data_IF_060966740740
#
_entry.id   IF_060966740740
#
_cell.length_a   1.000
_cell.length_b   1.000
_cell.length_c   1.000
_cell.angle_alpha   90.00
_cell.angle_beta   90.00
_cell.angle_gamma   90.00
#
_symmetry.space_group_name_H-M   'P 1'
#
loop_
_entity.id
_entity.type
_entity.pdbx_description
1 polymer ?
#
# COMPACT_ATOMS: atom_id res chain seq x y z
N UNK A 1 4.20 12.23 12.11
CA UNK A 1 2.80 11.78 11.96
C UNK A 1 2.58 9.88 12.03
N UNK A 2 1.97 9.73 12.60
CA UNK A 2 0.97 7.83 12.46
C UNK A 2 0.09 8.10 11.60
N UNK A 3 0.16 6.76 10.84
CA UNK A 3 -0.91 6.60 10.40
C UNK A 3 -2.33 6.15 11.01
N UNK A 4 -3.39 6.49 10.86
CA UNK A 4 -4.80 6.84 11.93
C UNK A 4 -4.90 8.28 12.95
N UNK A 5 -4.06 8.98 12.50
CA UNK A 5 -4.14 9.79 13.88
C UNK A 5 -5.40 11.08 13.39
N UNK A 6 -6.19 10.64 12.70
CA UNK A 6 -7.61 12.04 11.97
C UNK A 6 -8.74 10.67 12.55
N UNK A 7 -9.29 10.77 14.21
CA UNK A 7 -10.47 10.31 14.23
C UNK A 7 -11.63 9.64 13.68
N UNK A 8 -11.49 8.95 12.20
CA UNK A 8 -12.15 8.00 11.24
C UNK A 8 -11.30 7.82 10.84
N UNK A 9 -11.32 6.25 9.94
CA UNK A 9 -11.37 5.48 9.15
C UNK A 9 -11.08 5.95 7.32
N UNK A 10 -9.72 6.14 7.14
CA UNK A 10 -9.75 6.91 5.81
C UNK A 10 -10.76 6.37 4.62
N UNK A 11 -10.74 7.08 3.82
CA UNK A 11 -11.73 6.75 2.37
C UNK A 11 -10.86 5.96 1.12
N UNK A 12 -9.66 5.93 1.56
CA UNK A 12 -8.63 5.18 0.73
C UNK A 12 -7.80 4.60 1.73
N UNK A 13 -7.68 3.17 1.34
CA UNK A 13 -7.02 2.14 1.83
C UNK A 13 -6.32 1.55 0.87
N UNK A 14 -4.58 0.99 1.32
CA UNK A 14 -3.92 0.14 0.99
C UNK A 14 -4.58 -1.14 1.08
N UNK A 15 -4.99 -2.16 0.02
CA UNK A 15 -6.20 -3.01 0.38
C UNK A 15 -5.55 -4.19 0.20
N UNK A 16 -4.64 -4.88 -0.95
CA UNK A 16 -3.40 -5.70 -1.27
C UNK A 16 -2.26 -5.54 -1.91
N UNK A 17 -1.18 -6.00 -1.76
CA UNK A 17 0.18 -6.25 -1.66
C UNK A 17 0.53 -7.12 -2.65
N UNK A 18 1.08 -7.60 -3.21
CA UNK A 18 2.45 -8.48 -3.33
C UNK A 18 3.13 -7.70 -4.09
N UNK A 19 4.62 -8.48 -3.18
CA UNK A 19 6.18 -7.82 -3.22
C UNK A 19 6.68 -8.48 -3.20
N UNK A 20 6.81 -9.83 -3.35
CA UNK A 20 7.90 -11.03 -3.32
C UNK A 20 7.24 -12.53 -4.37
N UNK A 21 7.92 -12.97 -5.08
CA UNK A 21 7.18 -14.20 -6.35
C UNK A 21 7.59 -15.07 -6.31
N UNK A 22 7.54 -16.21 -6.59
CA UNK A 22 8.47 -17.24 -7.08
C UNK A 22 9.34 -17.01 -7.71
N UNK A 23 10.80 -16.95 -7.94
CA UNK A 23 11.70 -16.51 -8.93
C UNK A 23 12.02 -15.35 -9.06
N UNK A 24 11.66 -14.57 -9.79
CA UNK A 24 12.25 -13.27 -10.73
C UNK A 24 10.93 -12.50 -10.37
N UNK A 25 11.15 -11.19 -8.76
CA UNK A 25 10.08 -9.75 -8.94
C UNK A 25 9.29 -9.38 -10.29
N UNK A 26 8.64 -10.01 -11.15
CA UNK A 26 7.89 -9.46 -12.23
C UNK A 26 6.88 -9.53 -12.23
N UNK A 27 5.84 -9.58 -11.51
CA UNK A 27 4.22 -9.54 -11.23
C UNK A 27 4.09 -8.67 -10.03
N UNK A 28 4.40 -8.11 -9.51
CA UNK A 28 4.33 -7.03 -8.15
C UNK A 28 3.51 -6.09 -8.30
N UNK A 29 2.52 -5.83 -7.71
CA UNK A 29 1.21 -4.72 -7.43
C UNK A 29 1.26 -4.48 -5.98
N UNK A 30 0.64 -3.20 -5.67
CA UNK A 30 -0.42 -2.50 -5.09
C UNK A 30 -1.63 -2.13 -5.11
N UNK A 31 -2.38 -2.43 -4.60
CA UNK A 31 -3.74 -2.12 -4.76
C UNK A 31 -4.45 -0.89 -3.45
N UNK A 32 -5.06 0.06 -4.47
CA UNK A 32 -5.55 1.07 -3.27
C UNK A 32 -7.00 0.76 -3.43
N UNK A 33 -7.65 0.68 -2.35
CA UNK A 33 -9.49 0.30 -2.52
C UNK A 33 -10.14 2.26 -1.86
N UNK A 34 -11.13 2.01 -2.81
CA UNK A 34 -11.98 3.33 -2.16
C UNK A 34 -13.17 2.93 -1.32
N UNK A 35 -12.83 3.04 -0.28
CA UNK A 35 -14.20 2.55 0.67
C UNK A 35 -15.10 3.04 1.04
N UNK A 36 -15.14 4.39 0.51
CA UNK A 36 -16.41 5.35 0.57
C UNK A 36 -17.79 5.12 -0.24
N UNK A 37 -18.82 5.53 0.05
CA UNK A 37 -19.77 5.65 -1.08
C UNK A 37 -19.80 6.78 -2.19
N UNK A 38 -18.50 7.76 -1.88
CA UNK A 38 -18.36 8.20 -2.45
C UNK A 38 -16.94 8.75 -3.93
N UNK A 39 -17.22 9.26 -4.56
CA UNK A 39 -15.80 9.07 -5.78
C UNK A 39 -14.87 10.37 -4.82
N UNK A 40 -13.35 9.59 -4.91
CA UNK A 40 -12.19 10.75 -4.51
C UNK A 40 -11.27 10.77 -5.87
N UNK A 41 -11.45 12.15 -5.46
CA UNK A 41 -10.11 12.90 -6.44
C UNK A 41 -8.40 12.33 -5.95
N UNK A 42 -8.33 12.23 -6.60
CA UNK A 42 -6.88 11.35 -6.51
C UNK A 42 -5.38 12.29 -6.70
N UNK A 43 -5.44 13.48 -7.49
CA UNK A 43 -5.03 14.70 -7.48
C UNK A 43 -3.92 15.20 -6.32
N UNK A 44 -2.72 14.77 -6.17
CA UNK A 44 -2.02 15.49 -5.09
C UNK A 44 -1.88 13.88 -3.94
N UNK A 45 -2.48 12.99 -4.15
CA UNK A 45 -2.17 11.72 -4.04
C UNK A 45 -1.27 10.94 -4.22
N UNK A 46 -0.02 10.18 -3.38
CA UNK A 46 1.12 9.85 -4.01
C UNK A 46 1.12 8.60 -3.11
N UNK A 47 1.67 7.28 -3.65
CA UNK A 47 2.23 5.99 -3.17
C UNK A 47 3.40 5.95 -2.89
N UNK A 48 3.94 5.78 -1.93
CA UNK A 48 5.42 6.40 -1.59
C UNK A 48 6.34 4.49 -1.44
N UNK A 49 7.10 4.34 -1.68
CA UNK A 49 7.82 3.46 -1.17
C UNK A 49 9.10 3.73 -0.47
N UNK A 50 9.27 2.44 0.77
CA UNK A 50 9.74 3.10 1.50
C UNK A 50 10.89 1.99 2.11
N UNK A 51 12.33 1.96 2.26
CA UNK A 51 13.21 1.25 2.64
C UNK A 51 13.49 1.70 3.94
N UNK A 52 12.89 0.50 4.70
CA UNK A 52 13.11 0.42 6.34
C UNK A 52 14.04 0.07 6.70
N UNK A 53 15.70 -0.78 6.12
CA UNK A 53 16.59 -1.42 5.92
C UNK A 53 17.67 -0.62 6.61
N UNK A 54 17.21 0.73 6.69
CA UNK A 54 18.39 2.11 6.52
C UNK A 54 17.86 2.75 7.76
N UNK A 55 18.69 3.86 8.13
CA UNK A 55 18.83 4.92 9.35
C UNK A 55 19.16 6.48 9.29
N UNK A 56 18.08 6.75 8.98
CA UNK A 56 16.45 6.84 9.29
C UNK A 56 15.69 5.68 7.75
N UNK A 57 14.85 5.30 8.04
CA UNK A 57 14.19 4.89 7.15
C UNK A 57 13.66 5.44 5.96
N UNK A 58 14.06 5.51 4.52
CA UNK A 58 13.43 6.41 3.60
C UNK A 58 13.02 6.25 2.85
N UNK A 59 12.45 7.23 1.64
CA UNK A 59 11.71 6.81 0.26
C UNK A 59 12.76 6.39 -0.81
N UNK A 60 12.49 5.82 -1.37
CA UNK A 60 13.17 5.11 -2.56
C UNK A 60 12.87 5.56 -3.73
N UNK A 61 11.14 5.50 -3.95
CA UNK A 61 10.90 5.92 -5.11
C UNK A 61 8.93 6.27 -4.67
N UNK A 62 8.36 7.23 -5.49
CA UNK A 62 7.13 7.26 -5.64
C UNK A 62 5.94 7.15 -6.69
N UNK A 63 4.80 6.83 -6.83
CA UNK A 63 4.02 6.66 -7.94
C UNK A 63 3.06 7.92 -7.76
N UNK A 64 3.06 9.09 -8.29
CA UNK A 64 2.05 10.09 -8.04
C UNK A 64 0.10 9.61 -8.93
N UNK A 65 -0.58 9.59 -7.83
CA UNK A 65 -1.75 9.40 -8.80
C UNK A 65 -2.87 9.96 -9.04
N UNK A 66 -3.67 9.66 -9.97
CA UNK A 66 -4.04 11.28 -10.53
C UNK A 66 -5.69 10.60 -11.02
N UNK A 67 -6.84 11.49 -11.30
CA UNK A 67 -7.99 11.33 -11.78
C UNK A 67 -8.73 10.90 -10.73
N UNK A 68 -9.97 10.75 -10.93
CA UNK A 68 -11.44 10.57 -10.14
C UNK A 68 -11.49 8.99 -10.01
N UNK A 69 -11.10 8.58 -8.37
CA UNK A 69 -11.28 7.08 -8.21
C UNK A 69 -12.70 6.62 -7.59
N UNK A 70 -13.92 5.70 -8.40
CA UNK A 70 -15.04 5.93 -8.31
C UNK A 70 -15.95 5.44 -6.57
N UNK A 71 -16.59 5.58 -5.73
CA UNK A 71 -17.02 4.73 -5.14
C UNK A 71 -16.95 3.54 -5.41
N UNK A 72 -16.03 2.98 -4.05
CA UNK A 72 -16.02 1.13 -4.10
C UNK A 72 -15.42 1.13 -5.13
N UNK A 73 -14.35 1.70 -5.55
CA UNK A 73 -13.39 1.56 -6.69
C UNK A 73 -11.44 1.09 -6.17
N UNK A 74 -11.22 0.67 -7.30
CA UNK A 74 -9.84 0.25 -7.23
C UNK A 74 -8.61 1.03 -8.14
N UNK A 75 -7.60 1.67 -7.51
CA UNK A 75 -6.68 1.73 -8.35
C UNK A 75 -5.40 0.89 -8.31
N UNK A 76 -4.53 0.73 -9.20
CA UNK A 76 -3.68 -0.42 -8.98
C UNK A 76 -2.56 -0.08 -9.36
N UNK A 77 -1.08 -0.11 -8.80
CA UNK A 77 -0.01 0.41 -9.22
C UNK A 77 0.54 -1.05 -9.29
N UNK A 78 1.05 -1.55 -10.55
CA UNK A 78 1.23 -2.71 -10.95
C UNK A 78 2.76 -2.81 -11.92
N UNK A 79 3.21 -3.99 -12.11
CA UNK A 79 4.13 -4.43 -13.19
C UNK A 79 3.55 -4.95 -14.91
N UNK A 80 3.88 -4.95 -15.43
CA UNK A 80 3.70 -5.34 -16.75
C UNK A 80 2.66 -6.77 -17.15
N UNK A 81 2.97 -7.72 -16.20
CA UNK A 81 2.27 -9.11 -16.59
C UNK A 81 1.36 -9.26 -15.61
N UNK A 82 0.82 -7.83 -14.69
CA UNK A 82 -0.42 -8.62 -13.63
C UNK A 82 -1.18 -7.85 -14.47
N UNK A 83 -2.41 -8.64 -14.26
CA UNK A 83 -3.94 -8.44 -15.20
C UNK A 83 -4.88 -7.62 -13.95
N UNK A 84 -5.58 -6.88 -14.63
CA UNK A 84 -6.44 -6.44 -13.91
C UNK A 84 -8.21 -6.05 -14.80
N UNK A 85 -9.11 -6.14 -14.02
CA UNK A 85 -10.49 -6.37 -14.85
C UNK A 85 -10.55 -4.79 -15.91
N UNK A 86 -11.31 -4.50 -16.80
CA UNK A 86 -11.73 -3.44 -17.12
C UNK A 86 -11.93 -2.50 -16.54
N UNK A 87 -11.16 -1.26 -16.93
CA UNK A 87 -11.76 0.52 -16.30
C UNK A 87 -11.08 -0.12 -14.97
N UNK A 88 -10.42 -0.44 -14.14
CA UNK A 88 -9.75 -0.62 -13.47
C UNK A 88 -9.00 0.33 -13.15
N UNK A 89 -8.33 1.95 -12.66
CA UNK A 89 -7.05 2.63 -12.96
C UNK A 89 -5.90 2.10 -12.80
N UNK A 90 -5.00 2.22 -13.62
CA UNK A 90 -3.61 1.53 -13.12
C UNK A 90 -3.10 2.84 -13.26
N UNK A 91 -1.50 2.20 -12.94
CA UNK A 91 -0.20 3.06 -13.05
C UNK A 91 0.68 1.43 -13.39
N UNK A 92 2.18 2.05 -13.40
CA UNK A 92 2.70 0.99 -14.05
C UNK A 92 4.38 1.76 -12.59
N UNK A 93 4.29 0.35 -12.25
CA UNK A 93 5.77 -0.27 -11.58
C UNK A 93 6.80 -0.44 -12.57
N UNK A 94 7.80 0.37 -12.02
CA UNK A 94 8.81 0.30 -12.98
C UNK A 94 9.91 0.31 -11.83
N UNK A 95 9.97 0.03 -10.79
CA UNK A 95 11.09 -0.48 -9.57
C UNK A 95 10.71 -1.62 -9.73
N UNK A 96 11.91 -2.32 -8.71
CA UNK A 96 11.60 -3.58 -7.97
C UNK A 96 11.26 -2.93 -6.59
N UNK A 97 9.65 -3.62 -6.22
CA UNK A 97 9.63 -3.44 -4.57
C UNK A 97 10.17 -4.33 -3.73
N UNK A 98 11.35 -3.68 -2.78
CA UNK A 98 12.09 -4.31 -2.15
C UNK A 98 10.97 -5.17 -1.23
N UNK A 99 11.46 -6.61 -0.51
CA UNK A 99 11.19 -7.12 -0.18
C UNK A 99 12.15 -7.70 1.50
N UNK A 100 12.79 -6.66 1.71
CA UNK A 100 14.12 -6.85 2.68
C UNK A 100 13.18 -6.91 3.95
N UNK A 101 14.07 -6.66 5.14
CA UNK A 101 13.55 -7.33 6.94
C UNK A 101 12.52 -6.03 6.99
N UNK A 102 12.82 -4.78 6.69
CA UNK A 102 11.23 -4.17 7.31
C UNK A 102 11.49 -2.96 6.09
N UNK A 103 10.64 -2.97 5.31
CA UNK A 103 9.76 -2.19 4.24
C UNK A 103 8.64 -1.77 4.34
N UNK A 104 7.88 -0.62 3.27
CA UNK A 104 6.67 -0.66 3.44
C UNK A 104 6.18 0.84 2.08
N UNK A 105 4.87 1.07 2.32
CA UNK A 105 3.90 1.77 1.48
C UNK A 105 3.56 2.85 2.11
N UNK A 106 3.48 3.84 1.72
CA UNK A 106 2.35 4.72 2.56
C UNK A 106 1.87 5.42 1.17
N UNK A 107 0.47 5.26 1.76
CA UNK A 107 -0.64 6.76 0.91
C UNK A 107 -0.53 7.53 1.57
N UNK A 108 -0.72 8.74 0.60
CA UNK A 108 0.24 10.33 0.99
C UNK A 108 -0.76 11.35 0.48
N UNK A 109 -1.76 12.32 1.10
CA UNK A 109 -1.26 13.78 0.40
C UNK A 109 -0.83 14.86 0.55
N UNK A 110 0.04 15.23 -0.88
CA UNK A 110 0.91 15.93 -0.64
C UNK A 110 0.26 17.61 -0.70
N UNK A 111 -0.69 17.35 -0.87
CA UNK A 111 -1.19 18.62 -0.56
C UNK A 111 -1.89 19.28 0.85
N UNK A 112 -2.13 17.92 1.48
CA UNK A 112 -2.50 18.34 2.88
C UNK A 112 -1.25 18.09 3.61
N UNK A 113 -0.42 17.64 3.12
CA UNK A 113 0.40 16.89 3.88
C UNK A 113 0.32 16.09 5.15
N UNK A 114 -0.54 14.95 4.53
CA UNK A 114 -1.08 13.72 5.55
C UNK A 114 -0.71 12.45 5.45
N UNK A 115 -0.29 11.73 6.04
CA UNK A 115 -0.32 10.17 5.35
C UNK A 115 -2.03 9.73 5.64
N UNK A 116 -2.26 9.10 4.78
CA UNK A 116 -3.65 8.57 4.74
C UNK A 116 -4.05 7.72 5.23
N UNK A 117 -3.22 6.12 4.69
CA UNK A 117 -2.99 4.65 4.97
C UNK A 117 -1.12 4.73 5.18
N UNK A 118 -0.54 2.91 5.48
CA UNK A 118 0.41 2.98 5.39
C UNK A 118 0.44 1.58 5.80
N UNK A 119 1.68 0.61 4.94
CA UNK A 119 1.81 -0.60 5.11
C UNK A 119 2.98 -0.99 5.19
N UNK A 120 3.52 -1.91 6.49
CA UNK A 120 5.16 -2.14 6.51
C UNK A 120 5.08 -3.75 6.80
N UNK A 121 5.80 -4.31 5.91
CA UNK A 121 6.33 -6.02 6.40
C UNK A 121 7.91 -6.37 7.07
N UNK A 122 7.70 -7.16 7.04
CA UNK A 122 9.16 -7.49 7.51
C UNK A 122 9.47 -6.73 8.82
N UNK A 123 8.47 -6.19 9.34
CA UNK A 123 8.51 -5.52 11.03
C UNK A 123 8.43 -4.04 10.86
N UNK A 124 8.60 -3.52 11.85
CA UNK A 124 7.46 -1.52 11.70
C UNK A 124 8.96 -0.68 10.97
N UNK A 125 8.33 0.21 10.59
CA UNK A 125 8.52 1.06 10.10
C UNK A 125 8.48 2.43 10.79
N UNK A 126 9.66 3.08 11.57
CA UNK A 126 9.09 4.28 12.67
C UNK A 126 10.29 5.04 11.67
N UNK A 127 9.62 6.33 11.66
CA UNK A 127 10.23 7.54 11.33
C UNK A 127 10.54 7.99 10.35
N UNK A 128 9.80 7.29 9.66
CA UNK A 128 10.25 7.37 7.79
C UNK A 128 10.93 8.78 7.47
N UNK A 129 11.31 9.60 6.61
CA UNK A 129 11.84 10.48 5.70
C UNK A 129 11.12 10.48 4.04
N UNK A 130 10.72 11.12 3.76
CA UNK A 130 9.76 11.38 2.34
C UNK A 130 10.81 12.19 1.78
N UNK A 131 11.23 12.51 0.84
CA UNK A 131 11.83 13.26 -0.27
C UNK A 131 10.77 14.60 -0.56
N UNK A 132 11.45 15.80 -0.08
CA UNK A 132 11.29 16.62 0.26
C UNK A 132 9.42 17.20 0.76
N UNK A 133 9.27 16.42 1.89
CA UNK A 133 8.28 16.33 2.40
C UNK A 133 8.81 16.38 3.74
N UNK A 134 8.41 17.96 4.24
CA UNK A 134 9.01 17.93 5.85
C UNK A 134 8.13 16.94 7.11
N UNK A 135 9.45 16.42 7.73
CA UNK A 135 8.89 15.60 9.19
C UNK A 135 8.92 13.98 9.00
N UNK A 136 8.65 12.87 9.98
CA UNK A 136 8.94 11.77 9.84
C UNK A 136 7.87 11.31 10.25
N UNK A 137 7.40 10.08 9.58
CA UNK A 137 6.24 9.41 9.52
C UNK A 137 6.49 7.95 9.77
N UNK A 138 5.73 7.02 10.74
CA UNK A 138 5.00 6.10 10.97
C UNK A 138 4.38 5.02 10.66
N UNK A 139 5.01 3.79 9.86
CA UNK A 139 4.25 3.32 8.57
C UNK A 139 3.45 1.84 9.55
N UNK A 140 3.68 2.06 10.68
CA UNK A 140 2.95 0.89 11.58
C UNK A 140 2.14 1.13 12.32
N UNK A 141 1.16 0.78 11.67
CA UNK A 141 -0.48 0.49 11.94
C UNK A 141 -0.50 -0.09 13.57
N UNK A 142 -0.61 0.43 14.95
CA UNK A 142 -1.04 -0.35 15.80
C UNK A 142 -0.13 -1.58 16.13
N UNK A 143 -0.50 -2.70 16.06
CA UNK A 143 0.50 -3.67 15.94
C UNK A 143 0.83 -4.56 15.00
N UNK A 144 1.75 -4.47 15.02
CA UNK A 144 2.79 -4.69 13.41
C UNK A 144 2.34 -6.28 12.76
N UNK A 145 2.01 -6.48 11.39
CA UNK A 145 1.62 -7.88 10.97
C UNK A 145 3.01 -8.83 11.04
N UNK A 146 2.99 -10.10 11.42
CA UNK A 146 3.80 -11.31 11.23
C UNK A 146 3.33 -11.65 9.61
N UNK A 147 2.27 -11.78 8.87
CA UNK A 147 2.17 -12.34 7.88
C UNK A 147 3.42 -11.57 6.72
N UNK A 148 3.57 -12.75 6.00
CA UNK A 148 4.88 -11.94 4.70
C UNK A 148 4.53 -12.61 3.70
N UNK A 149 4.54 -11.81 2.67
CA UNK A 149 4.60 -12.32 0.97
C UNK A 149 5.85 -13.59 0.73
N UNK A 150 6.23 -14.39 -0.27
CA UNK A 150 6.72 -15.39 -0.33
C UNK A 150 7.81 -15.56 -1.64
N UNK A 151 8.76 -15.86 -1.50
CA UNK A 151 9.55 -15.99 -3.08
C UNK A 151 9.48 -17.73 -3.17
N UNK A 152 8.18 -18.55 -2.63
CA UNK A 152 8.43 -19.59 -3.07
C UNK A 152 6.70 -20.21 -3.85
N UNK A 153 6.26 -19.48 -3.03
CA UNK A 153 4.52 -19.68 -3.28
C UNK A 153 3.97 -18.26 -3.96
N UNK A 154 2.70 -18.60 -4.87
CA UNK A 154 1.82 -17.38 -5.16
C UNK A 154 1.05 -16.79 -3.71
N UNK A 155 1.25 -15.52 -3.54
CA UNK A 155 0.52 -15.54 -2.48
C UNK A 155 0.30 -13.98 -3.00
N UNK A 156 -0.57 -13.02 -2.23
CA UNK A 156 -0.46 -11.72 -1.58
C UNK A 156 -1.10 -11.06 0.00
N UNK A 157 -0.29 -10.41 0.19
CA UNK A 157 -1.37 -9.96 1.51
C UNK A 157 -2.11 -9.26 1.45
N UNK A 158 -4.04 -9.22 1.89
CA UNK A 158 -4.97 -8.48 1.91
C UNK A 158 -5.13 -7.68 3.21
N UNK A 159 -5.98 -6.79 3.25
CA UNK A 159 -7.06 -6.60 4.49
C UNK A 159 -8.41 -7.99 3.85
N UNK A 160 -8.63 -8.15 5.58
CA UNK A 160 -9.70 -8.95 5.36
C UNK A 160 -10.68 -8.51 6.62
N UNK A 161 -11.81 -8.36 6.58
CA UNK A 161 -12.75 -7.99 4.99
C UNK A 161 -11.86 -7.26 4.11
N UNK A 162 -12.32 -7.13 3.05
CA UNK A 162 -11.98 -6.07 1.82
C UNK A 162 -12.41 -4.53 2.89
N UNK A 163 -11.06 -3.93 2.23
CA UNK A 163 -11.33 -2.53 2.83
C UNK A 163 -11.11 -2.30 4.57
N UNK A 164 -10.98 -3.28 4.93
CA UNK A 164 -11.44 -3.36 6.79
C UNK A 164 -9.69 -2.44 7.06
N UNK A 165 -10.19 -1.19 7.70
CA UNK A 165 -8.77 -0.56 8.56
C UNK A 165 -9.47 -0.03 9.87
N UNK A 166 -8.54 -0.97 10.99
CA UNK A 166 -8.91 -1.20 12.46
C UNK A 166 -7.52 -0.26 13.12
N UNK A 167 -6.53 0.38 12.12
CA UNK A 167 -5.35 0.96 12.70
C UNK A 167 -4.47 -0.05 13.45
N UNK A 168 -4.95 -1.35 13.17
CA UNK A 168 -4.08 -2.50 13.64
C UNK A 168 -3.88 -3.02 12.43
N UNK A 169 -2.26 -3.24 12.02
CA UNK A 169 -1.99 -4.43 10.80
C UNK A 169 -2.23 -5.84 11.06
N UNK A 170 -1.92 -5.97 12.27
CA UNK A 170 -2.14 -7.42 12.71
C UNK A 170 -3.80 -7.84 12.92
N UNK A 171 -4.38 -7.23 12.54
CA UNK A 171 -5.78 -7.33 13.16
C UNK A 171 -6.63 -7.66 11.66
N UNK A 172 -6.09 -6.73 10.71
CA UNK A 172 -6.68 -6.51 9.32
C UNK A 172 -5.93 -7.17 8.33
N UNK A 173 -4.85 -7.30 8.13
CA UNK A 173 -3.70 -8.29 7.21
C UNK A 173 -4.10 -9.65 7.60
N UNK A 174 -3.93 -10.38 6.11
CA UNK A 174 -3.56 -11.89 5.62
C UNK A 174 -3.00 -12.41 4.72
N UNK A 175 -3.05 -13.36 4.35
CA UNK A 175 -2.28 -13.92 3.25
C UNK A 175 -3.22 -14.66 2.62
N UNK A 176 -3.11 -14.67 1.13
CA UNK A 176 -4.04 -15.65 0.41
C UNK A 176 -3.28 -15.78 -0.76
N UNK A 177 -3.36 -16.88 -1.57
CA UNK A 177 -3.22 -17.63 -2.81
C UNK A 177 -4.29 -17.35 -4.10
N UNK A 178 -5.29 -16.13 -3.49
CA UNK A 178 -5.80 -15.88 -4.56
C UNK A 178 -6.42 -14.31 -4.64
N UNK A 179 -4.87 -14.45 -5.82
CA UNK A 179 -4.75 -12.56 -6.33
C UNK A 179 -5.57 -12.35 -6.76
N UNK A 180 -6.27 -11.15 -6.17
CA UNK A 180 -7.38 -10.16 -6.65
C UNK A 180 -6.97 -8.61 -7.67
N UNK A 181 -5.91 -8.48 -7.71
CA UNK A 181 -5.40 -7.33 -8.08
C UNK A 181 -6.66 -6.24 -8.84
N UNK A 182 -7.52 -5.37 -8.60
CA UNK A 182 -8.45 -4.80 -8.99
C UNK A 182 -10.03 -5.12 -8.57
N UNK A 183 -10.26 -5.92 -7.87
CA UNK A 183 -11.48 -6.46 -7.33
C UNK A 183 -11.20 -6.76 -5.87
N UNK A 184 -12.65 -7.17 -5.50
CA UNK A 184 -12.47 -7.38 -3.60
C UNK A 184 -12.01 -8.61 -3.75
N UNK A 185 -11.25 -8.52 -2.13
CA UNK A 185 -10.36 -9.40 -1.67
C UNK A 185 -11.52 -10.90 -1.02
N UNK A 186 -11.10 -11.80 -1.47
CA UNK A 186 -11.61 -13.21 -0.95
C UNK A 186 -12.35 -13.44 0.36
#
# INVERSE_FOLDING_TARGET
GSAGASGGSPDLVINEIDYDQPGDDTAEFIEIFNRSATAVDLTGKVLIFVNGGVTPPNEYARIPMSGTLTAHGYWVAKMDPVTVPAGVMTEKITISVQNGPSDGVALFDTSTQTLIDAFCYGGPVLGAVFNGIPGTWDLVEGTATTVKDSNKDVLSLIRQPNGQDTDNASADWMTTSTLTPGAPNP
#
